data_IF_281079387751
#
_entry.id   IF_281079387751
#
_cell.length_a   1.000
_cell.length_b   1.000
_cell.length_c   1.000
_cell.angle_alpha   90.00
_cell.angle_beta   90.00
_cell.angle_gamma   90.00
#
_symmetry.space_group_name_H-M   'P 1'
#
loop_
_entity.id
_entity.type
_entity.pdbx_description
1 polymer ?
#
# COMPACT_ATOMS: atom_id res chain seq x y z
N UNK A 1 -23.19 45.72 65.50
CA UNK A 1 -22.46 44.40 65.93
C UNK A 1 -22.14 43.55 64.81
N UNK A 2 -23.74 43.77 64.12
CA UNK A 2 -22.86 42.76 62.55
C UNK A 2 -21.75 43.40 61.43
N UNK A 3 -21.70 44.64 61.88
CA UNK A 3 -20.85 45.04 60.45
C UNK A 3 -19.42 44.63 61.08
N UNK A 4 -19.13 44.14 62.31
CA UNK A 4 -18.00 43.71 62.63
C UNK A 4 -17.37 42.25 62.19
N UNK A 5 -18.37 41.28 62.25
CA UNK A 5 -18.26 40.22 61.85
C UNK A 5 -18.11 40.01 60.57
N UNK A 6 -18.67 41.09 59.58
CA UNK A 6 -18.27 40.81 58.07
C UNK A 6 -17.00 41.17 57.92
N UNK A 7 -16.62 42.30 58.29
CA UNK A 7 -15.17 42.43 58.15
C UNK A 7 -13.92 41.53 58.52
N UNK A 8 -14.44 40.89 59.57
CA UNK A 8 -13.48 39.78 60.07
C UNK A 8 -13.39 38.50 59.02
N UNK A 9 -14.99 38.56 58.35
CA UNK A 9 -14.76 37.16 57.39
C UNK A 9 -14.30 37.34 55.99
N UNK A 10 -14.61 38.65 55.97
CA UNK A 10 -13.67 39.55 54.39
C UNK A 10 -12.14 39.37 54.40
N UNK A 11 -12.15 39.50 55.73
CA UNK A 11 -10.28 39.93 55.95
C UNK A 11 -9.44 38.37 56.07
N UNK A 12 -10.55 37.19 56.52
CA UNK A 12 -9.87 35.61 56.86
C UNK A 12 -10.30 35.40 55.13
N UNK A 13 -11.31 35.88 54.20
CA UNK A 13 -10.88 35.07 53.14
C UNK A 13 -9.79 35.41 51.96
N UNK A 14 -10.06 37.17 52.57
CA UNK A 14 -8.65 37.81 51.26
C UNK A 14 -7.40 37.07 52.15
N UNK A 15 -7.12 36.91 52.66
CA UNK A 15 -5.50 36.30 53.45
C UNK A 15 -5.71 34.85 53.08
N UNK A 16 -6.70 33.65 52.87
CA UNK A 16 -6.71 32.57 52.71
C UNK A 16 -6.58 32.77 51.33
N UNK A 17 -7.10 33.31 50.10
CA UNK A 17 -6.98 33.19 48.49
C UNK A 17 -5.06 33.91 48.55
N UNK A 18 -4.59 34.87 49.10
CA UNK A 18 -3.66 35.52 48.91
C UNK A 18 -2.46 33.75 49.58
N UNK A 19 -2.81 33.23 50.17
CA UNK A 19 -1.90 31.96 50.34
C UNK A 19 -2.18 31.45 49.51
N UNK A 20 -2.98 30.65 49.38
CA UNK A 20 -3.32 29.86 48.18
C UNK A 20 -2.44 30.14 46.79
N UNK A 21 -3.15 31.60 46.33
CA UNK A 21 -1.93 31.96 45.35
C UNK A 21 -0.85 32.20 45.02
N UNK A 22 0.47 32.36 46.41
CA UNK A 22 0.98 32.81 46.81
C UNK A 22 1.63 31.11 46.25
N UNK A 23 1.13 29.93 47.01
CA UNK A 23 1.57 28.50 46.87
C UNK A 23 1.52 27.68 44.99
N UNK A 24 0.43 28.85 45.07
CA UNK A 24 -0.05 27.84 43.40
C UNK A 24 0.47 28.62 42.32
N UNK A 25 0.92 29.77 42.34
CA UNK A 25 1.82 30.18 41.12
C UNK A 25 2.86 30.12 40.57
N UNK A 26 3.59 29.27 41.02
CA UNK A 26 4.75 28.93 40.56
C UNK A 26 4.46 27.67 39.63
N UNK A 27 3.81 26.83 40.63
CA UNK A 27 3.44 25.24 39.78
C UNK A 27 2.65 25.55 38.69
N UNK A 28 1.20 26.81 38.42
CA UNK A 28 0.58 27.31 37.34
C UNK A 28 1.88 27.87 36.88
N UNK A 29 3.04 28.71 36.58
CA UNK A 29 3.35 28.77 35.23
C UNK A 29 4.34 28.03 35.11
N UNK A 30 4.91 27.55 35.96
CA UNK A 30 5.56 26.02 35.41
C UNK A 30 4.63 24.86 34.42
N UNK A 31 3.57 24.76 34.86
CA UNK A 31 2.52 24.25 33.94
C UNK A 31 2.37 24.87 32.84
N UNK A 32 2.21 26.15 32.75
CA UNK A 32 2.05 26.89 31.25
C UNK A 32 3.38 26.95 30.60
N UNK A 33 4.40 27.25 31.04
CA UNK A 33 5.68 26.65 30.22
C UNK A 33 5.63 25.57 29.53
N UNK A 34 5.40 24.57 30.22
CA UNK A 34 5.16 23.39 29.68
C UNK A 34 4.51 22.82 28.41
N UNK A 35 3.37 23.75 28.56
CA UNK A 35 2.18 23.68 27.23
C UNK A 35 2.66 24.28 26.62
N UNK A 36 2.98 25.66 26.79
CA UNK A 36 3.93 26.34 25.64
C UNK A 36 5.07 25.16 24.92
N UNK A 37 5.98 24.96 26.12
CA UNK A 37 6.98 23.94 25.03
C UNK A 37 6.47 22.78 24.56
N UNK A 38 5.80 22.21 24.91
CA UNK A 38 4.91 21.04 24.48
C UNK A 38 4.28 21.34 22.90
N UNK A 39 3.72 22.28 23.07
CA UNK A 39 3.45 22.60 21.96
C UNK A 39 4.39 23.30 20.73
N UNK A 40 5.07 24.35 21.37
CA UNK A 40 6.18 24.54 20.22
C UNK A 40 6.91 23.56 20.08
N UNK A 41 7.05 22.87 20.39
CA UNK A 41 7.61 20.93 20.14
C UNK A 41 7.06 20.47 19.17
N UNK A 42 5.52 20.18 19.62
CA UNK A 42 4.83 19.30 18.67
C UNK A 42 4.91 20.47 17.37
N UNK A 43 4.89 21.82 16.68
CA UNK A 43 5.00 22.49 15.68
C UNK A 43 6.39 22.14 14.84
N UNK A 44 7.06 21.99 15.50
CA UNK A 44 8.60 21.96 14.47
C UNK A 44 8.44 20.64 14.21
N UNK A 45 7.96 19.93 15.29
CA UNK A 45 7.87 18.32 14.56
C UNK A 45 6.87 17.63 13.13
N UNK A 46 6.11 18.54 13.33
CA UNK A 46 4.59 18.84 12.83
C UNK A 46 5.56 19.46 11.27
N UNK A 47 6.08 20.86 11.26
CA UNK A 47 6.83 20.78 10.04
C UNK A 47 7.54 20.38 9.72
N UNK A 48 8.85 19.85 10.67
CA UNK A 48 9.71 19.34 9.84
C UNK A 48 9.28 17.86 8.76
N UNK A 49 7.97 17.09 9.60
CA UNK A 49 7.37 16.21 8.87
C UNK A 49 6.65 16.31 7.55
N UNK A 50 5.94 17.68 7.43
CA UNK A 50 5.33 18.44 6.38
C UNK A 50 6.82 18.78 5.18
N UNK A 51 8.08 19.20 5.10
CA UNK A 51 8.85 19.87 4.68
C UNK A 51 8.92 18.34 4.02
N UNK A 52 9.70 17.46 4.97
CA UNK A 52 9.79 15.83 4.12
C UNK A 52 8.75 15.34 3.54
N UNK A 53 7.62 15.45 4.05
CA UNK A 53 6.55 15.12 2.81
C UNK A 53 6.76 16.05 1.55
N UNK A 54 6.44 16.66 1.43
CA UNK A 54 6.94 17.94 0.34
C UNK A 54 8.21 17.49 -0.58
N UNK A 55 9.26 17.14 -0.55
CA UNK A 55 10.15 17.02 -0.52
C UNK A 55 10.29 15.60 -1.75
N UNK A 56 9.77 14.32 -0.74
CA UNK A 56 9.35 13.39 -1.18
C UNK A 56 8.01 13.03 -2.30
N UNK A 57 7.25 14.39 -2.28
CA UNK A 57 6.33 14.07 -3.36
C UNK A 57 6.98 15.05 -4.22
N UNK A 58 7.95 16.31 -4.60
CA UNK A 58 8.61 16.50 -5.30
C UNK A 58 9.63 15.64 -6.31
N UNK A 59 10.24 14.97 -5.02
CA UNK A 59 11.14 13.82 -6.30
C UNK A 59 10.54 12.92 -6.75
N UNK A 60 9.14 12.38 -6.15
CA UNK A 60 8.29 11.25 -7.12
C UNK A 60 7.88 12.37 -8.10
N UNK A 61 7.38 13.28 -8.53
CA UNK A 61 7.08 14.31 -9.41
C UNK A 61 8.19 14.68 -10.39
N UNK A 62 9.47 14.98 -10.27
CA UNK A 62 10.11 14.70 -10.95
C UNK A 62 10.69 13.02 -11.65
N UNK A 63 10.47 11.87 -11.07
CA UNK A 63 10.90 10.34 -11.23
C UNK A 63 9.50 10.56 -12.09
N UNK A 64 8.39 10.62 -12.35
CA UNK A 64 7.00 10.23 -12.77
C UNK A 64 6.84 11.11 -14.12
N UNK A 65 7.90 12.55 -13.90
CA UNK A 65 8.20 13.42 -15.77
C UNK A 65 9.53 12.78 -16.35
N UNK A 66 10.14 12.43 -15.51
CA UNK A 66 11.54 11.33 -16.29
C UNK A 66 10.54 10.32 -16.62
N UNK A 67 9.92 9.25 -16.34
CA UNK A 67 9.07 8.42 -17.29
C UNK A 67 8.24 8.36 -18.04
N UNK A 68 7.87 9.77 -17.69
CA UNK A 68 6.70 10.09 -19.06
C UNK A 68 7.85 10.39 -20.21
N UNK A 69 8.42 11.08 -19.78
CA UNK A 69 9.43 11.51 -21.26
C UNK A 69 10.29 10.17 -21.99
N UNK A 70 9.93 9.18 -21.49
CA UNK A 70 10.26 8.19 -22.06
C UNK A 70 12.03 7.56 -21.64
N UNK A 71 12.66 8.21 -20.82
CA UNK A 71 14.18 7.80 -19.90
C UNK A 71 13.76 7.18 -18.94
N UNK A 72 13.01 5.47 -19.39
CA UNK A 72 13.09 4.45 -18.22
C UNK A 72 14.03 4.04 -17.54
N UNK A 73 15.29 4.08 -17.65
CA UNK A 73 16.39 3.77 -17.20
C UNK A 73 16.80 4.96 -16.13
N UNK A 74 16.50 6.14 -16.06
CA UNK A 74 16.68 7.04 -15.22
C UNK A 74 15.84 7.25 -14.42
N UNK A 75 14.21 6.99 -14.73
CA UNK A 75 13.25 6.83 -14.05
C UNK A 75 13.12 5.52 -12.81
N UNK A 76 13.77 4.06 -12.96
CA UNK A 76 14.54 3.44 -12.13
C UNK A 76 14.90 3.42 -11.22
N UNK A 77 16.10 4.29 -11.16
CA UNK A 77 17.07 4.77 -10.47
C UNK A 77 16.08 5.62 -9.57
N UNK A 78 15.71 6.97 -9.60
CA UNK A 78 14.63 7.60 -9.29
C UNK A 78 13.93 7.24 -8.45
N UNK A 79 13.24 6.60 -9.01
CA UNK A 79 12.11 5.82 -8.34
C UNK A 79 12.66 4.66 -6.61
N UNK A 80 13.41 3.76 -7.51
CA UNK A 80 14.53 2.87 -6.32
C UNK A 80 15.09 3.96 -5.52
N UNK A 81 15.93 4.86 -5.39
CA UNK A 81 16.44 5.76 -4.66
C UNK A 81 15.04 6.38 -3.47
N UNK A 82 14.00 6.79 -4.02
CA UNK A 82 13.15 7.08 -3.19
C UNK A 82 12.63 6.30 -2.73
N UNK A 83 12.29 4.97 -3.00
CA UNK A 83 12.22 3.98 -2.26
C UNK A 83 12.87 3.50 -1.10
N UNK A 84 14.05 3.79 -1.10
CA UNK A 84 15.35 3.36 -0.26
C UNK A 84 15.20 4.18 0.80
N UNK A 85 15.22 5.62 0.23
CA UNK A 85 15.01 6.74 1.31
C UNK A 85 14.06 7.14 1.92
N UNK A 86 12.74 6.18 2.15
CA UNK A 86 11.40 6.67 2.71
C UNK A 86 11.51 5.56 4.19
N UNK A 87 11.01 6.77 4.89
CA UNK A 87 10.53 6.29 6.04
C UNK A 87 8.69 5.59 6.30
N UNK A 88 8.32 6.34 5.11
CA UNK A 88 6.31 6.48 5.21
C UNK A 88 6.37 5.10 4.87
N UNK A 89 5.28 3.99 4.98
CA UNK A 89 5.06 2.97 3.88
C UNK A 89 4.49 3.59 2.38
N UNK A 90 3.88 4.21 2.47
CA UNK A 90 3.77 4.94 1.22
C UNK A 90 4.32 5.20 -0.07
N UNK A 91 5.55 5.68 0.68
CA UNK A 91 6.86 6.15 0.00
C UNK A 91 7.52 5.41 -0.42
N UNK A 92 7.24 3.84 0.02
CA UNK A 92 8.15 2.54 -0.33
C UNK A 92 7.74 1.68 -1.27
N UNK A 93 5.89 1.38 -1.42
CA UNK A 93 5.32 0.54 -1.77
C UNK A 93 5.17 1.11 -3.29
N UNK A 94 4.49 2.31 -3.39
CA UNK A 94 4.65 2.86 -4.61
C UNK A 94 5.66 3.30 -5.52
N UNK A 95 6.74 3.91 -5.50
CA UNK A 95 7.70 3.98 -5.71
C UNK A 95 8.54 2.78 -6.45
N UNK A 96 8.53 1.33 -5.57
CA UNK A 96 9.09 0.50 -5.83
C UNK A 96 7.71 -0.12 -7.13
N UNK A 97 6.68 -0.32 -6.90
CA UNK A 97 6.13 -0.10 -8.26
C UNK A 97 5.79 0.42 -9.52
N UNK A 98 6.73 1.54 -8.99
CA UNK A 98 6.86 2.18 -10.52
C UNK A 98 8.17 2.01 -11.14
N UNK A 99 8.99 1.60 -10.11
CA UNK A 99 10.66 1.34 -10.52
C UNK A 99 10.60 -0.38 -11.41
N UNK A 100 9.57 -1.18 -10.99
CA UNK A 100 9.35 -1.74 -11.70
C UNK A 100 8.59 -1.52 -12.96
N UNK A 101 7.74 -0.44 -12.68
CA UNK A 101 6.91 -0.63 -13.91
C UNK A 101 8.14 0.06 -15.57
N UNK A 102 8.96 1.18 -14.63
CA UNK A 102 10.21 1.31 -15.27
C UNK A 102 10.67 0.52 -15.90
N UNK A 103 11.22 -0.47 -15.15
CA UNK A 103 12.22 -1.62 -15.63
C UNK A 103 11.59 -2.23 -16.76
N UNK A 104 10.13 -2.55 -16.82
CA UNK A 104 9.39 -3.38 -17.63
C UNK A 104 9.91 -2.32 -19.18
N UNK A 105 9.07 -1.27 -18.91
CA UNK A 105 9.61 -0.20 -20.45
C UNK A 105 10.64 0.09 -21.01
N UNK A 106 12.02 -0.29 -19.99
CA UNK A 106 13.18 -0.23 -20.61
C UNK A 106 13.72 -1.70 -21.15
N UNK A 107 12.96 -2.62 -20.87
CA UNK A 107 12.96 -4.05 -21.48
C UNK A 107 13.81 -4.45 -20.86
N UNK A 108 14.20 -4.10 -18.90
CA UNK A 108 14.66 -5.44 -18.28
C UNK A 108 13.96 -6.03 -17.37
N UNK A 109 12.95 -6.96 -18.01
CA UNK A 109 11.98 -7.79 -17.48
C UNK A 109 12.70 -8.52 -16.14
N UNK A 110 13.83 -8.85 -16.15
CA UNK A 110 14.51 -9.45 -14.93
C UNK A 110 14.71 -8.35 -13.67
N UNK A 111 15.30 -7.65 -14.11
CA UNK A 111 14.87 -6.28 -13.13
C UNK A 111 13.90 -5.83 -12.51
N UNK A 112 12.47 -6.36 -13.20
CA UNK A 112 11.05 -5.69 -12.52
C UNK A 112 10.90 -6.91 -12.09
N UNK A 113 10.97 -8.20 -11.77
CA UNK A 113 11.13 -9.27 -11.13
C UNK A 113 11.67 -9.15 -10.10
N UNK A 114 12.89 -8.75 -10.24
CA UNK A 114 13.92 -8.83 -8.90
C UNK A 114 13.63 -7.41 -7.56
N UNK A 115 12.32 -6.63 -8.61
CA UNK A 115 12.19 -5.67 -7.92
C UNK A 115 10.58 -5.73 -7.11
N UNK A 116 10.08 -7.02 -7.84
CA UNK A 116 8.93 -7.18 -6.74
C UNK A 116 8.92 -8.03 -5.73
N UNK A 117 10.06 -9.29 -6.32
CA UNK A 117 10.62 -10.10 -5.19
C UNK A 117 10.98 -9.91 -4.09
N UNK A 118 11.92 -8.58 -4.05
CA UNK A 118 12.21 -7.95 -2.98
C UNK A 118 11.31 -7.29 -1.88
N UNK A 119 9.73 -6.75 -2.77
CA UNK A 119 8.87 -6.24 -1.95
C UNK A 119 8.10 -7.04 -1.25
N UNK A 120 8.18 -8.45 -1.94
CA UNK A 120 7.12 -9.49 -1.72
C UNK A 120 7.62 -10.37 -0.30
N UNK A 121 9.18 -10.37 -0.25
CA UNK A 121 9.99 -10.76 0.91
C UNK A 121 10.18 -9.46 2.17
N UNK A 122 9.73 -8.12 1.72
CA UNK A 122 9.85 -7.47 2.54
C UNK A 122 8.78 -7.70 3.92
N UNK A 123 8.93 -8.17 4.78
CA UNK A 123 8.04 -8.09 5.87
C UNK A 123 7.77 -7.04 6.71
N UNK A 124 8.21 -5.55 6.46
CA UNK A 124 7.75 -4.48 6.86
C UNK A 124 6.66 -3.54 6.38
N UNK A 125 6.46 -4.56 4.97
CA UNK A 125 4.67 -3.76 3.53
C UNK A 125 4.01 -5.07 4.43
N UNK A 126 2.75 -4.24 3.89
CA UNK A 126 1.02 -4.97 4.49
C UNK A 126 1.30 -6.57 3.54
N UNK A 127 0.97 -7.25 3.89
CA UNK A 127 0.36 -8.78 3.39
C UNK A 127 -0.15 -8.66 1.58
N UNK A 128 -0.95 -7.54 1.77
CA UNK A 128 -1.89 -7.32 0.78
C UNK A 128 -1.04 -7.05 -0.47
N UNK A 129 -0.11 -6.16 -0.39
CA UNK A 129 0.84 -5.41 -1.22
C UNK A 129 2.21 -6.44 -1.39
N UNK A 130 2.57 -7.58 -0.26
CA UNK A 130 3.45 -8.46 -0.62
C UNK A 130 2.96 -9.56 -1.68
N UNK A 131 1.29 -9.87 -1.82
CA UNK A 131 0.81 -10.84 -2.10
C UNK A 131 1.02 -10.09 -3.66
N UNK A 132 0.17 -8.60 -3.79
CA UNK A 132 0.52 -8.41 -4.93
C UNK A 132 1.70 -7.80 -6.10
N UNK A 133 2.67 -8.00 -4.99
CA UNK A 133 4.29 -8.02 -5.71
C UNK A 133 4.25 -9.13 -5.84
N UNK A 134 4.31 -9.89 -5.79
CA UNK A 134 3.83 -11.71 -5.97
C UNK A 134 3.22 -12.23 -7.39
N UNK A 135 2.08 -11.50 -7.36
CA UNK A 135 1.29 -11.56 -8.36
C UNK A 135 1.94 -10.71 -9.41
N UNK A 136 2.62 -9.96 -9.18
CA UNK A 136 3.03 -9.07 -10.84
C UNK A 136 4.44 -9.62 -11.06
N UNK A 137 5.37 -9.94 -10.11
CA UNK A 137 5.99 -10.87 -10.60
C UNK A 137 5.73 -12.12 -11.51
N UNK A 138 5.04 -13.16 -11.03
CA UNK A 138 4.14 -13.98 -11.62
C UNK A 138 3.58 -13.93 -13.28
N UNK A 139 3.09 -12.74 -13.18
CA UNK A 139 2.79 -12.11 -14.36
C UNK A 139 3.94 -12.22 -15.38
N UNK A 140 5.17 -11.51 -15.05
CA UNK A 140 5.58 -10.68 -15.81
C UNK A 140 6.81 -12.00 -16.02
N UNK A 141 6.76 -13.01 -15.49
CA UNK A 141 7.39 -14.62 -16.02
C UNK A 141 6.35 -15.11 -16.97
N UNK A 142 4.91 -15.52 -16.79
CA UNK A 142 3.84 -15.81 -17.61
C UNK A 142 4.61 -16.51 -19.27
N UNK A 143 5.41 -15.46 -20.19
CA UNK A 143 6.05 -16.22 -21.19
C UNK A 143 7.40 -17.22 -20.87
N UNK A 144 7.90 -16.74 -20.20
CA UNK A 144 9.14 -17.44 -19.72
C UNK A 144 9.38 -18.82 -18.77
N UNK A 145 8.67 -18.61 -17.49
CA UNK A 145 9.09 -19.61 -16.72
C UNK A 145 8.12 -20.90 -16.81
N UNK A 146 8.30 -22.03 -16.45
CA UNK A 146 7.55 -23.29 -16.51
C UNK A 146 6.10 -23.14 -15.33
N UNK A 147 5.25 -24.06 -15.97
CA UNK A 147 4.11 -24.03 -14.93
C UNK A 147 4.98 -24.47 -13.60
N UNK A 148 5.61 -25.05 -13.15
CA UNK A 148 5.68 -25.50 -11.97
C UNK A 148 6.23 -24.68 -11.39
N UNK A 149 7.07 -23.57 -11.73
CA UNK A 149 7.37 -22.58 -11.13
C UNK A 149 6.32 -21.65 -10.84
N UNK A 150 5.75 -21.26 -11.85
CA UNK A 150 4.52 -20.57 -11.81
C UNK A 150 3.83 -21.22 -10.31
N UNK A 151 3.62 -21.86 -10.47
CA UNK A 151 2.62 -22.81 -9.57
C UNK A 151 3.04 -22.66 -8.02
N UNK A 152 4.51 -23.00 -7.88
CA UNK A 152 5.20 -22.98 -6.70
C UNK A 152 4.97 -21.01 -6.48
N UNK A 153 5.44 -20.53 -7.23
CA UNK A 153 5.51 -18.89 -6.80
C UNK A 153 4.13 -18.58 -6.01
N UNK A 154 2.97 -19.06 -7.03
CA UNK A 154 1.56 -18.47 -6.71
C UNK A 154 1.12 -19.12 -5.64
N UNK A 155 1.54 -20.48 -4.90
CA UNK A 155 0.65 -21.28 -3.84
C UNK A 155 0.62 -20.13 -3.02
N UNK A 156 0.97 -19.09 -2.41
CA UNK A 156 0.01 -18.77 -1.29
C UNK A 156 -1.40 -17.70 -2.03
N UNK A 157 -1.21 -17.86 -2.60
CA UNK A 157 -2.49 -16.93 -3.37
C UNK A 157 -3.72 -17.48 -3.74
N UNK A 158 -3.67 -18.67 -4.09
CA UNK A 158 -4.55 -20.13 -4.37
C UNK A 158 -4.86 -20.13 -3.58
N UNK A 159 -5.36 -19.60 -2.26
CA UNK A 159 -5.67 -20.15 -1.03
C UNK A 159 -7.20 -19.58 -0.99
N UNK A 160 -8.35 -20.10 -0.63
CA UNK A 160 -9.58 -19.88 -0.78
C UNK A 160 -9.85 -17.93 -0.38
N UNK A 161 -9.17 -17.60 0.64
CA UNK A 161 -9.50 -16.71 1.48
C UNK A 161 -8.09 -15.34 0.63
N UNK A 162 -7.46 -15.85 -0.10
CA UNK A 162 -7.13 -14.78 -0.76
C UNK A 162 -7.94 -13.84 -1.99
N UNK A 163 -7.67 -12.37 -1.54
CA UNK A 163 -8.20 -11.96 -2.20
C UNK A 163 -7.64 -11.49 -4.08
N UNK A 164 -5.96 -12.33 -4.07
CA UNK A 164 -5.56 -12.06 -5.49
C UNK A 164 -5.85 -14.04 -5.86
N UNK A 165 -6.73 -14.05 -5.39
CA UNK A 165 -6.78 -15.92 -6.16
C UNK A 165 -7.54 -16.04 -7.56
N UNK A 166 -8.50 -15.24 -7.84
CA UNK A 166 -8.91 -15.21 -9.48
C UNK A 166 -7.65 -14.74 -10.49
N UNK A 167 -6.73 -14.19 -10.13
CA UNK A 167 -5.80 -13.33 -10.76
C UNK A 167 -4.39 -13.92 -10.64
N UNK A 168 -4.67 -14.82 -9.98
CA UNK A 168 -3.53 -15.84 -9.42
C UNK A 168 -3.73 -17.27 -10.12
N UNK A 169 -4.91 -17.82 -10.05
CA UNK A 169 -5.43 -18.91 -11.07
C UNK A 169 -5.76 -18.52 -12.64
N UNK A 170 -5.86 -17.12 -12.91
CA UNK A 170 -5.90 -16.55 -14.29
C UNK A 170 -3.85 -16.32 -15.05
N UNK A 171 -2.96 -16.26 -14.16
CA UNK A 171 -1.60 -16.42 -14.67
C UNK A 171 -1.68 -17.90 -14.73
N UNK A 172 -1.75 -18.71 -14.02
CA UNK A 172 -1.63 -20.42 -13.99
C UNK A 172 -2.28 -20.76 -15.13
N UNK A 173 -3.25 -20.75 -15.52
CA UNK A 173 -4.12 -20.85 -16.89
C UNK A 173 -3.70 -20.66 -18.11
N UNK A 174 -2.85 -19.00 -17.88
CA UNK A 174 -2.24 -18.85 -19.34
C UNK A 174 -1.05 -19.41 -19.64
N UNK A 175 0.01 -19.48 -18.23
CA UNK A 175 0.63 -20.11 -18.23
C UNK A 175 1.03 -21.53 -18.87
N UNK A 176 -0.71 -22.46 -18.60
CA UNK A 176 -0.56 -23.62 -18.90
C UNK A 176 -1.00 -23.64 -20.21
N UNK A 177 -1.62 -23.04 -21.10
CA UNK A 177 -2.35 -22.32 -22.03
C UNK A 177 -1.01 -22.44 -22.43
N UNK A 178 0.50 -21.36 -22.91
CA UNK A 178 1.82 -21.26 -23.35
C UNK A 178 2.36 -22.64 -23.27
N UNK A 179 1.97 -23.11 -22.41
CA UNK A 179 3.23 -24.61 -22.47
C UNK A 179 2.48 -25.78 -23.27
N UNK A 180 1.24 -25.73 -24.27
CA UNK A 180 0.63 -26.54 -24.74
C UNK A 180 -0.45 -27.78 -23.61
N UNK A 181 -0.58 -27.53 -22.35
CA UNK A 181 -1.88 -27.88 -21.49
C UNK A 181 -3.50 -26.94 -22.04
N UNK A 182 -3.87 -27.39 -22.38
CA UNK A 182 -5.22 -26.50 -23.13
C UNK A 182 -6.16 -26.81 -22.20
N UNK A 183 -6.33 -28.24 -21.57
CA UNK A 183 -6.92 -28.80 -20.97
C UNK A 183 -7.59 -28.16 -19.16
N UNK A 184 -5.97 -28.00 -19.31
CA UNK A 184 -5.78 -27.27 -17.56
C UNK A 184 -6.18 -26.06 -17.46
N UNK A 185 -5.98 -25.41 -18.44
CA UNK A 185 -6.32 -24.00 -18.69
C UNK A 185 -7.67 -23.99 -19.05
N UNK A 186 -8.35 -24.63 -19.92
CA UNK A 186 -9.70 -24.65 -19.86
C UNK A 186 -10.25 -24.54 -19.02
N UNK A 187 -10.11 -25.97 -18.00
CA UNK A 187 -10.20 -26.08 -16.77
C UNK A 187 -10.83 -24.72 -15.60
N UNK A 188 -9.54 -24.19 -15.72
CA UNK A 188 -9.50 -23.09 -14.54
C UNK A 188 -10.52 -21.97 -15.69
N UNK A 189 -10.06 -21.70 -16.49
CA UNK A 189 -11.61 -20.01 -16.98
C UNK A 189 -12.50 -20.77 -17.11
N UNK A 190 -13.01 -22.40 -17.22
CA UNK A 190 -14.60 -22.30 -16.94
C UNK A 190 -14.65 -22.16 -15.31
N UNK A 191 -13.71 -22.68 -14.92
CA UNK A 191 -14.13 -22.10 -13.07
C UNK A 191 -14.03 -20.29 -12.94
N UNK A 192 -13.40 -19.80 -13.40
CA UNK A 192 -13.47 -17.89 -13.24
C UNK A 192 -14.37 -17.56 -14.02
N UNK A 193 -14.99 -18.08 -15.08
CA UNK A 193 -16.52 -17.33 -15.71
C UNK A 193 -17.15 -18.12 -14.64
N UNK A 194 -17.39 -19.04 -14.34
CA UNK A 194 -18.91 -19.33 -13.40
C UNK A 194 -18.81 -19.11 -11.59
N UNK A 195 -17.84 -19.32 -11.51
CA UNK A 195 -17.52 -19.13 -9.86
C UNK A 195 -18.22 -17.56 -9.05
N UNK A 196 -18.87 -17.36 -7.97
CA UNK A 196 -18.99 -16.03 -7.81
C UNK A 196 -17.89 -15.73 -6.57
N UNK A 197 -17.91 -13.97 -6.64
CA UNK A 197 -16.95 -13.11 -6.27
C UNK A 197 -15.75 -12.59 -7.18
N UNK A 198 -15.64 -13.66 -8.31
CA UNK A 198 -14.46 -13.15 -9.55
C UNK A 198 -15.01 -12.16 -10.06
N UNK A 199 -13.63 -11.07 -10.18
CA UNK A 199 -13.64 -10.01 -10.50
C UNK A 199 -14.14 -9.95 -12.25
N UNK A 200 -14.78 -9.20 -12.55
CA UNK A 200 -15.36 -9.14 -13.78
C UNK A 200 -15.15 -8.80 -15.22
N UNK A 201 -13.41 -7.86 -14.98
CA UNK A 201 -12.42 -8.02 -15.62
C UNK A 201 -12.28 -9.17 -16.05
N UNK A 202 -12.06 -10.58 -15.15
CA UNK A 202 -10.95 -11.54 -14.87
C UNK A 202 -12.41 -12.70 -15.64
N UNK A 203 -13.75 -12.79 -15.44
CA UNK A 203 -14.45 -13.19 -16.05
C UNK A 203 -14.51 -13.48 -17.56
N UNK A 204 -14.36 -11.99 -17.71
CA UNK A 204 -14.50 -11.24 -18.83
C UNK A 204 -13.69 -12.00 -20.29
N UNK A 205 -12.40 -11.95 -19.61
CA UNK A 205 -11.48 -12.44 -20.16
C UNK A 205 -11.63 -14.33 -20.47
N UNK A 206 -11.61 -14.20 -18.93
CA UNK A 206 -11.87 -15.90 -18.95
C UNK A 206 -12.98 -16.54 -19.86
N UNK A 207 -13.93 -16.25 -19.81
CA UNK A 207 -15.25 -16.66 -21.03
C UNK A 207 -14.47 -16.17 -22.53
N UNK A 208 -13.92 -15.11 -23.09
CA UNK A 208 -13.27 -15.07 -24.42
C UNK A 208 -12.37 -15.69 -24.43
N UNK A 209 -11.37 -16.59 -23.48
CA UNK A 209 -10.24 -16.98 -24.01
C UNK A 209 -10.88 -19.28 -24.07
N UNK A 210 -11.93 -19.02 -23.27
CA UNK A 210 -12.55 -20.35 -23.24
C UNK A 210 -13.38 -20.49 -25.04
N UNK A 211 -13.93 -19.50 -25.09
CA UNK A 211 -14.46 -19.22 -26.46
C UNK A 211 -13.59 -19.82 -27.64
N UNK A 212 -12.62 -18.87 -27.16
CA UNK A 212 -10.90 -19.38 -28.20
C UNK A 212 -10.50 -20.93 -28.71
N UNK A 213 -10.49 -21.84 -27.49
CA UNK A 213 -10.12 -23.08 -27.14
C UNK A 213 -11.50 -23.87 -27.42
N UNK A 214 -12.54 -23.17 -28.16
CA UNK A 214 -13.72 -24.15 -28.97
C UNK A 214 -14.44 -24.98 -27.50
N UNK A 215 -14.33 -24.24 -26.56
CA UNK A 215 -15.46 -23.87 -24.90
C UNK A 215 -17.29 -23.04 -25.33
N UNK A 216 -18.21 -23.68 -25.61
CA UNK A 216 -19.70 -23.47 -25.90
C UNK A 216 -19.44 -21.77 -24.85
N UNK A 217 -19.93 -20.82 -25.14
CA UNK A 217 -20.89 -19.88 -23.81
C UNK A 217 -21.51 -20.47 -23.04
N UNK A 218 -21.25 -20.36 -21.91
CA UNK A 218 -22.32 -21.00 -20.65
C UNK A 218 -23.37 -20.07 -21.02
N UNK A 219 -24.40 -20.40 -21.58
CA UNK A 219 -26.31 -19.50 -21.82
C UNK A 219 -26.03 -19.09 -20.65
N UNK A 220 -26.37 -17.79 -20.38
CA UNK A 220 -26.96 -17.24 -19.33
C UNK A 220 -28.32 -18.04 -18.93
N UNK A 221 -28.31 -18.70 -17.59
CA UNK A 221 -29.73 -19.24 -17.10
C UNK A 221 -30.59 -18.28 -17.00
N UNK A 222 -31.36 -18.00 -17.44
CA UNK A 222 -32.35 -17.24 -17.37
C UNK A 222 -33.32 -18.00 -16.45
N UNK A 223 -33.26 -17.48 -15.27
CA UNK A 223 -33.68 -17.81 -13.65
C UNK A 223 -35.43 -17.35 -13.88
N UNK A 224 -36.55 -18.34 -14.24
CA UNK A 224 -37.90 -17.57 -14.48
C UNK A 224 -38.13 -17.37 -13.26
#
# INVERSE_FOLDING_TARGET
MADIYREIEEGLRHDRLQKVWRRLRWPLLAALLAIIGAVAAYVVVRDLAEEGRLEQGTRYAVALETFQGGDANSAVELFSALADDADEPGYVIFPRLRAAQASVAAGDMQGAVSIYDRMAGDGSIDPLYRDLATLLAADRLVDTASLEEINQRLAPLLTTENPWRPLAQEIVALTALRVGRPEEARALFLKLSTEAGVPPGVRARSEQLLSSLGGSPVEPTTAD
#
